data_IF_100948428042
#
_entry.id   IF_100948428042
#
_cell.length_a   1.000
_cell.length_b   1.000
_cell.length_c   1.000
_cell.angle_alpha   90.00
_cell.angle_beta   90.00
_cell.angle_gamma   90.00
#
_symmetry.space_group_name_H-M   'P 1'
#
loop_
_entity.id
_entity.type
_entity.pdbx_description
1 polymer ?
#
# COMPACT_ATOMS: atom_id res chain seq x y z
N UNK A 1 9.30 -7.67 -16.03
CA UNK A 1 7.67 -7.19 -16.11
C UNK A 1 7.64 -5.54 -15.38
N UNK A 2 8.58 -5.86 -14.30
CA UNK A 2 8.47 -4.22 -13.12
C UNK A 2 9.02 -3.44 -14.30
N UNK A 3 10.31 -3.73 -14.21
CA UNK A 3 11.04 -2.58 -14.73
C UNK A 3 10.75 -1.82 -15.70
N UNK A 4 10.51 -3.11 -16.86
CA UNK A 4 10.57 -2.61 -18.30
C UNK A 4 9.09 -2.42 -18.56
N UNK A 5 7.52 -2.21 -17.54
CA UNK A 5 6.99 -1.69 -17.83
C UNK A 5 6.09 -0.86 -17.15
N UNK A 6 6.37 -2.23 -15.97
CA UNK A 6 5.12 -1.31 -14.53
C UNK A 6 5.67 0.15 -14.16
N UNK A 7 7.12 0.20 -14.13
CA UNK A 7 7.31 1.40 -13.78
C UNK A 7 7.74 2.94 -15.20
N UNK A 8 7.97 2.23 -15.64
CA UNK A 8 8.41 2.42 -17.54
C UNK A 8 7.39 3.17 -18.10
N UNK A 9 6.51 2.18 -18.55
CA UNK A 9 5.09 2.07 -19.53
C UNK A 9 4.83 4.03 -19.96
N UNK A 10 4.66 4.13 -18.80
CA UNK A 10 3.73 5.49 -18.86
C UNK A 10 4.87 6.45 -19.63
N UNK A 11 6.03 6.82 -19.01
CA UNK A 11 7.04 7.59 -19.98
C UNK A 11 7.12 7.15 -20.92
N UNK A 12 7.75 5.53 -21.64
CA UNK A 12 8.28 5.54 -22.86
C UNK A 12 7.23 5.26 -23.68
N UNK A 13 6.01 5.02 -23.52
CA UNK A 13 4.77 4.47 -24.29
C UNK A 13 3.52 5.49 -24.13
N UNK A 14 3.18 5.79 -23.17
CA UNK A 14 3.02 6.78 -23.12
C UNK A 14 1.27 5.92 -22.21
N UNK A 15 1.90 5.00 -22.06
CA UNK A 15 1.20 3.83 -21.72
C UNK A 15 0.04 3.60 -20.41
N UNK A 16 -0.81 4.05 -19.85
CA UNK A 16 -1.46 4.11 -18.25
C UNK A 16 -1.92 1.98 -18.04
N UNK A 17 -1.55 1.99 -17.22
CA UNK A 17 -1.81 0.68 -16.09
C UNK A 17 -2.31 0.85 -14.58
N UNK A 18 -3.26 0.68 -14.74
CA UNK A 18 -4.19 0.32 -13.59
C UNK A 18 -4.08 -0.68 -12.00
N UNK A 19 -2.85 -1.59 -12.81
CA UNK A 19 -2.14 -2.60 -12.31
C UNK A 19 -1.96 -2.75 -10.72
N UNK A 20 -2.79 -3.34 -9.99
CA UNK A 20 -2.32 -3.88 -8.48
C UNK A 20 -1.69 -5.02 -8.53
N UNK A 21 -0.32 -4.83 -7.99
CA UNK A 21 0.37 -5.79 -7.01
C UNK A 21 0.76 -5.92 -5.52
N UNK A 22 0.30 -6.98 -5.26
CA UNK A 22 -0.08 -7.53 -3.75
C UNK A 22 1.01 -8.50 -2.85
N UNK A 23 1.72 -7.66 -2.16
CA UNK A 23 3.24 -8.56 -1.96
C UNK A 23 3.36 -8.58 -0.30
N UNK A 24 2.66 -10.17 0.04
CA UNK A 24 2.97 -10.73 1.17
C UNK A 24 4.84 -9.64 1.76
N UNK A 25 4.16 -8.94 2.93
CA UNK A 25 5.71 -8.38 3.79
C UNK A 25 5.51 -8.68 4.92
N UNK A 26 6.50 -8.71 5.72
CA UNK A 26 6.60 -8.87 7.25
C UNK A 26 7.64 -9.70 7.84
N UNK A 27 8.17 -9.08 8.44
CA UNK A 27 9.56 -9.76 9.58
C UNK A 27 8.62 -10.83 10.47
N UNK A 28 8.55 -11.67 10.36
CA UNK A 28 7.83 -12.87 11.73
C UNK A 28 8.46 -13.95 11.25
N UNK A 29 9.89 -14.21 11.43
CA UNK A 29 10.99 -14.84 11.78
C UNK A 29 11.08 -16.34 10.45
N UNK A 30 10.07 -16.15 9.42
CA UNK A 30 10.31 -17.53 8.61
C UNK A 30 11.43 -17.63 7.38
N UNK A 31 12.58 -16.81 7.85
CA UNK A 31 13.63 -16.81 7.00
C UNK A 31 13.51 -15.74 5.76
N UNK A 32 14.91 -15.75 5.37
CA UNK A 32 14.84 -14.81 3.84
C UNK A 32 13.96 -14.41 2.96
N UNK A 33 13.59 -15.57 2.28
CA UNK A 33 12.55 -15.76 1.32
C UNK A 33 10.74 -15.31 1.40
N UNK A 34 10.76 -15.08 2.75
CA UNK A 34 9.59 -15.28 3.71
C UNK A 34 9.21 -14.12 4.02
N UNK A 35 10.09 -12.93 3.92
CA UNK A 35 9.92 -11.90 5.28
C UNK A 35 9.80 -10.48 4.07
N UNK A 36 10.77 -10.40 2.77
CA UNK A 36 10.80 -8.80 2.40
C UNK A 36 10.29 -9.27 0.52
N UNK A 37 9.16 -8.09 0.84
CA UNK A 37 9.12 -8.08 -0.58
C UNK A 37 10.02 -7.30 -1.41
N UNK A 38 11.06 -6.98 -0.65
CA UNK A 38 12.23 -5.89 -1.48
C UNK A 38 11.47 -4.29 -1.48
N UNK A 39 10.84 -3.78 -0.66
CA UNK A 39 9.79 -2.13 -0.69
C UNK A 39 11.23 -0.99 -1.22
N UNK A 40 12.38 -1.47 -0.65
CA UNK A 40 13.32 -0.44 -1.06
C UNK A 40 13.62 -0.65 -2.65
N UNK A 41 13.24 -1.75 -3.60
CA UNK A 41 13.66 -1.61 -4.99
C UNK A 41 12.50 -0.63 -5.81
N UNK A 42 11.23 -1.28 -5.23
CA UNK A 42 10.25 -0.53 -5.90
C UNK A 42 10.11 1.27 -4.94
N UNK A 43 10.58 1.62 -4.21
CA UNK A 43 10.94 2.97 -3.65
C UNK A 43 12.15 3.63 -4.80
N UNK A 44 13.38 3.09 -5.03
CA UNK A 44 14.10 3.19 -5.93
C UNK A 44 13.61 3.41 -7.73
N UNK A 45 12.78 2.67 -8.08
CA UNK A 45 12.32 2.91 -9.17
C UNK A 45 11.08 3.89 -9.36
N UNK A 46 10.54 4.45 -8.05
CA UNK A 46 9.90 5.38 -8.33
C UNK A 46 9.98 6.73 -8.78
N UNK A 47 9.59 7.64 -9.77
CA UNK A 47 10.07 8.93 -10.19
C UNK A 47 9.20 9.39 -11.35
N UNK A 48 9.32 10.73 -11.07
CA UNK A 48 7.83 11.00 -12.00
C UNK A 48 6.30 10.75 -11.77
N UNK A 49 5.92 10.46 -10.57
CA UNK A 49 4.81 9.41 -9.94
C UNK A 49 4.74 8.40 -10.91
N UNK A 50 5.50 7.91 -11.27
CA UNK A 50 4.67 6.66 -12.47
C UNK A 50 4.25 5.65 -11.55
N UNK A 51 4.37 5.58 -10.36
CA UNK A 51 3.80 4.38 -9.34
C UNK A 51 3.40 4.69 -8.02
N UNK A 52 2.58 3.87 -7.35
CA UNK A 52 2.19 4.26 -5.92
C UNK A 52 3.33 3.31 -4.94
N UNK A 53 3.36 3.04 -3.87
CA UNK A 53 4.05 1.83 -3.44
C UNK A 53 3.40 2.59 -1.64
N UNK A 54 2.23 1.41 -1.32
CA UNK A 54 1.56 1.99 0.05
C UNK A 54 1.89 0.79 1.04
N UNK A 55 1.78 0.18 2.34
CA UNK A 55 1.85 -0.14 3.08
C UNK A 55 0.75 -0.29 4.28
N UNK A 56 -0.60 -0.63 3.92
CA UNK A 56 -1.62 -0.28 4.59
C UNK A 56 -1.62 -1.31 6.15
N UNK A 57 -1.63 -0.70 7.29
CA UNK A 57 -1.85 -1.10 8.44
C UNK A 57 -3.20 -1.49 9.03
N UNK A 58 -4.34 -0.88 8.65
CA UNK A 58 -5.85 -1.29 9.07
C UNK A 58 -6.93 -1.83 7.70
N UNK A 59 -7.64 -2.98 8.07
CA UNK A 59 -8.94 -3.14 7.14
C UNK A 59 -9.23 -2.37 6.09
N UNK A 60 -9.47 -0.89 6.69
CA UNK A 60 -10.44 -0.08 5.98
C UNK A 60 -9.45 0.95 5.18
N UNK A 61 -8.03 1.10 5.59
CA UNK A 61 -6.95 1.53 4.49
C UNK A 61 -6.95 0.75 3.65
N UNK A 62 -6.58 -0.94 3.10
CA UNK A 62 -6.99 -1.83 2.46
C UNK A 62 -8.11 -1.58 1.48
N UNK A 63 -9.25 -1.47 1.77
CA UNK A 63 -10.89 -1.27 2.02
C UNK A 63 -11.04 0.20 0.58
N UNK A 64 -10.59 1.15 1.51
CA UNK A 64 -10.34 2.56 0.54
C UNK A 64 -8.97 2.48 -0.36
N UNK A 65 -7.73 1.43 -0.34
CA UNK A 65 -6.49 2.06 -1.19
C UNK A 65 -7.59 1.15 -2.61
N UNK A 66 -8.22 -0.18 -2.46
CA UNK A 66 -8.42 -0.49 -3.86
C UNK A 66 -9.48 0.04 -4.37
N UNK A 67 -10.42 0.69 -3.79
CA UNK A 67 -11.24 1.60 -4.33
C UNK A 67 -11.00 2.42 -4.90
N UNK A 68 -10.11 3.05 -3.99
CA UNK A 68 -9.53 5.06 -4.92
C UNK A 68 -8.84 4.10 -6.38
N UNK A 69 -7.90 2.88 -6.18
CA UNK A 69 -7.45 2.57 -7.27
C UNK A 69 -8.59 2.12 -9.04
N UNK A 70 -9.93 2.16 -8.31
CA UNK A 70 -10.73 2.11 -9.37
C UNK A 70 -11.55 3.60 -9.82
N UNK A 71 -11.66 4.24 -8.90
CA UNK A 71 -12.75 5.29 -8.88
C UNK A 71 -11.79 6.47 -8.68
N UNK A 72 -11.01 6.79 -8.66
CA UNK A 72 -10.05 8.40 -8.84
C UNK A 72 -9.84 7.94 -10.70
N UNK A 73 -10.15 8.67 -11.38
CA UNK A 73 -9.81 9.24 -12.55
C UNK A 73 -8.46 8.89 -12.96
N UNK A 74 -7.62 7.98 -12.31
CA UNK A 74 -6.26 7.71 -12.50
C UNK A 74 -5.55 6.43 -12.63
N UNK A 75 -4.82 5.72 -13.67
CA UNK A 75 -4.07 4.77 -13.98
C UNK A 75 -3.17 4.87 -14.18
N UNK A 76 -2.54 4.48 -12.61
CA UNK A 76 -0.85 4.39 -12.55
C UNK A 76 -0.92 3.13 -11.34
N UNK A 77 0.40 2.19 -11.83
CA UNK A 77 0.23 1.25 -10.82
C UNK A 77 0.54 1.38 -9.36
N UNK A 78 -0.39 0.16 -7.97
CA UNK A 78 -0.46 0.22 -7.31
C UNK A 78 0.11 -0.53 -6.49
N UNK A 79 1.39 -0.67 -5.80
CA UNK A 79 2.31 -1.81 -5.16
C UNK A 79 2.23 -1.46 -3.87
N UNK A 80 1.42 -3.06 -3.14
CA UNK A 80 1.09 -2.88 -2.13
C UNK A 80 2.10 -4.00 -1.27
N UNK A 81 2.78 -3.42 0.27
CA UNK A 81 3.18 -4.86 1.30
C UNK A 81 1.97 -4.76 1.61
N UNK A 82 1.42 -6.05 1.35
CA UNK A 82 0.21 -6.79 2.11
C UNK A 82 0.81 -7.43 3.13
N UNK A 83 0.66 -7.23 4.31
CA UNK A 83 0.09 -7.90 5.38
C UNK A 83 -0.08 -9.73 5.77
N UNK A 84 0.77 -10.22 6.57
CA UNK A 84 0.68 -11.82 6.79
C UNK A 84 0.23 -12.13 7.93
N UNK A 85 0.73 -11.65 8.90
CA UNK A 85 0.42 -11.86 10.65
C UNK A 85 -1.17 -11.13 10.75
N UNK A 86 -0.88 -9.78 9.81
CA UNK A 86 -2.06 -8.38 10.72
C UNK A 86 -3.55 -8.91 9.97
N UNK A 87 -3.69 -10.16 9.49
CA UNK A 87 -4.51 -11.04 8.42
C UNK A 87 -5.44 -11.39 9.84
N UNK A 88 -4.70 -11.80 11.20
CA UNK A 88 -5.24 -12.16 12.21
C UNK A 88 -4.95 -11.31 13.42
N UNK A 89 -4.54 -10.70 13.68
CA UNK A 89 -4.31 -9.50 14.47
C UNK A 89 -5.67 -8.71 15.42
N UNK A 90 -5.49 -9.06 16.61
CA UNK A 90 -7.13 -8.68 17.21
C UNK A 90 -7.05 -7.00 17.27
N UNK A 91 -5.53 -6.36 17.08
CA UNK A 91 -5.88 -4.69 16.93
C UNK A 91 -5.91 -4.26 15.49
N UNK A 92 -5.87 -5.16 14.67
CA UNK A 92 -6.18 -5.10 13.49
C UNK A 92 -7.16 -5.30 12.86
N UNK A 93 -8.49 -4.39 13.51
CA UNK A 93 -9.72 -4.36 12.86
C UNK A 93 -10.21 -3.22 12.06
N UNK A 94 -11.65 -3.12 12.20
CA UNK A 94 -11.68 -1.78 11.14
C UNK A 94 -13.20 -1.98 11.92
N UNK A 95 -13.89 -0.92 12.03
CA UNK A 95 -15.57 -0.72 12.05
C UNK A 95 -16.42 -1.28 10.91
N UNK A 96 -17.41 -1.04 10.23
CA UNK A 96 -18.14 -0.20 9.07
C UNK A 96 -18.45 1.04 9.22
N UNK A 97 -18.17 1.84 9.96
CA UNK A 97 -18.28 3.20 9.51
C UNK A 97 -16.90 3.31 9.05
N UNK A 98 -16.02 3.43 9.83
CA UNK A 98 -14.38 3.02 9.34
C UNK A 98 -14.58 2.70 7.81
N UNK A 99 -15.19 1.56 7.11
CA UNK A 99 -15.80 1.88 5.43
C UNK A 99 -17.05 2.70 4.91
N UNK A 100 -17.92 2.96 5.61
CA UNK A 100 -18.77 3.62 5.24
C UNK A 100 -17.98 5.16 5.10
N UNK A 101 -18.25 5.80 5.87
CA UNK A 101 -17.39 7.25 5.62
C UNK A 101 -16.03 7.67 5.70
N UNK A 102 -15.30 6.68 6.25
CA UNK A 102 -14.10 6.94 6.07
C UNK A 102 -13.10 6.72 4.32
N UNK A 103 -12.16 7.28 4.37
CA UNK A 103 -11.45 7.43 3.15
C UNK A 103 -9.79 6.92 3.11
N UNK A 104 -9.16 6.99 2.19
CA UNK A 104 -7.76 6.04 2.49
C UNK A 104 -6.77 7.74 2.64
N UNK A 105 -6.25 7.13 4.25
CA UNK A 105 -5.09 7.97 4.95
C UNK A 105 -3.49 8.18 4.35
N UNK A 106 -2.90 9.17 3.68
CA UNK A 106 -1.63 8.69 3.14
C UNK A 106 -0.75 8.73 4.65
N UNK A 107 -0.92 9.42 6.01
CA UNK A 107 -0.48 8.64 6.98
C UNK A 107 -1.82 9.32 8.03
N UNK A 108 -1.34 8.09 9.20
CA UNK A 108 -2.37 8.32 9.92
C UNK A 108 -1.71 8.60 11.36
N UNK A 109 -2.39 9.55 12.01
CA UNK A 109 -2.11 10.17 13.06
C UNK A 109 -1.96 9.03 14.46
N UNK A 110 -1.21 9.66 15.64
CA UNK A 110 -1.42 8.91 16.84
C UNK A 110 -2.77 8.57 17.19
N UNK A 111 -3.04 7.52 17.53
CA UNK A 111 -5.03 7.07 17.85
C UNK A 111 -5.11 7.02 19.30
N UNK A 112 -3.78 6.96 20.50
CA UNK A 112 -3.68 7.26 21.42
C UNK A 112 -3.91 8.68 22.28
N UNK A 113 -4.42 8.87 23.31
CA UNK A 113 -4.37 10.21 23.45
C UNK A 113 -2.87 10.44 24.71
N UNK A 114 -2.28 10.80 23.91
CA UNK A 114 -0.71 11.22 24.25
C UNK A 114 -0.48 12.71 24.88
N UNK A 115 -0.57 12.60 25.89
CA UNK A 115 -0.26 14.17 26.89
C UNK A 115 1.13 14.57 26.45
N UNK A 116 1.56 15.61 25.50
CA UNK A 116 3.21 16.03 25.70
C UNK A 116 3.48 15.89 26.64
N UNK A 117 4.98 15.17 26.78
CA UNK A 117 5.66 15.06 27.03
C UNK A 117 6.43 16.45 27.42
N UNK A 118 6.48 17.34 28.68
CA UNK A 118 7.30 18.59 29.07
C UNK A 118 8.84 18.40 28.35
#
# INVERSE_FOLDING_TARGET
VIDQFISSGEQKWGRLCGLTMLLPHGYEGQGPEHSSARLERYLQLCAEQNMQVVVPSTPAQVYHMIRRQVVRPMRRPLIVMSPKSLLRHPLCTSTLEDLAEGAFQAAIPEVDNLEPSK
#
